data_IF_057139886719
#
_entry.id   IF_057139886719
#
_cell.length_a   1.000
_cell.length_b   1.000
_cell.length_c   1.000
_cell.angle_alpha   90.00
_cell.angle_beta   90.00
_cell.angle_gamma   90.00
#
_symmetry.space_group_name_H-M   'P 1'
#
loop_
_entity.id
_entity.type
_entity.pdbx_description
1 polymer ?
#
# COMPACT_ATOMS: atom_id res chain seq x y z
N UNK A 1 30.11 23.24 -16.10
CA UNK A 1 30.18 22.70 -14.95
C UNK A 1 28.16 22.16 -15.06
N UNK A 2 28.43 20.91 -14.65
CA UNK A 2 26.92 20.51 -14.65
C UNK A 2 26.84 20.22 -13.05
N UNK A 3 26.58 21.13 -12.25
CA UNK A 3 25.53 20.94 -10.65
C UNK A 3 24.52 19.73 -10.92
N UNK A 4 24.71 18.89 -10.48
CA UNK A 4 24.06 17.53 -10.05
C UNK A 4 23.14 18.52 -8.76
N UNK A 5 22.06 18.79 -9.05
CA UNK A 5 21.07 18.85 -8.00
C UNK A 5 21.04 18.12 -7.35
N UNK A 6 21.56 17.90 -6.26
CA UNK A 6 21.02 16.62 -5.40
C UNK A 6 19.76 16.63 -4.95
N UNK A 7 18.78 15.90 -5.36
CA UNK A 7 17.87 15.69 -5.35
C UNK A 7 17.88 15.05 -3.92
N UNK A 8 17.78 15.65 -2.90
CA UNK A 8 17.77 14.49 -1.26
C UNK A 8 16.88 13.47 -1.49
N UNK A 9 17.97 11.98 -1.67
CA UNK A 9 16.37 10.80 -1.58
C UNK A 9 15.83 10.50 -0.56
N UNK A 10 14.91 10.66 -0.43
CA UNK A 10 13.94 10.68 0.89
C UNK A 10 13.80 8.68 0.79
N UNK A 11 14.35 8.50 1.88
CA UNK A 11 14.58 7.14 1.91
C UNK A 11 13.58 6.45 2.55
N UNK A 12 13.51 5.01 2.25
CA UNK A 12 12.14 3.96 2.37
C UNK A 12 12.43 3.66 4.17
N UNK A 13 13.40 4.01 4.25
CA UNK A 13 13.48 3.68 5.74
C UNK A 13 13.51 4.84 6.70
N UNK A 14 13.54 5.83 5.99
CA UNK A 14 13.26 7.15 6.84
C UNK A 14 12.00 7.15 6.69
N UNK A 15 11.28 7.34 6.07
CA UNK A 15 9.65 7.19 5.52
C UNK A 15 8.83 6.33 6.39
N UNK A 16 9.38 4.81 6.77
CA UNK A 16 9.00 4.44 8.07
C UNK A 16 9.29 5.57 9.32
N UNK A 17 10.43 5.33 9.73
CA UNK A 17 10.57 6.30 11.00
C UNK A 17 10.02 7.41 11.17
N UNK A 18 9.87 7.99 10.43
CA UNK A 18 8.79 9.08 10.33
C UNK A 18 7.39 9.02 10.09
N UNK A 19 6.98 7.37 9.96
CA UNK A 19 5.52 6.82 10.12
C UNK A 19 4.88 7.69 9.07
N UNK A 20 5.21 8.01 7.70
CA UNK A 20 4.45 8.10 6.59
C UNK A 20 4.13 6.85 5.61
N UNK A 21 5.08 5.78 6.13
CA UNK A 21 4.68 4.43 5.77
C UNK A 21 4.88 3.90 6.90
N UNK A 22 3.71 2.55 6.91
CA UNK A 22 3.63 1.73 7.90
C UNK A 22 3.76 0.63 6.98
N UNK A 23 4.80 -0.35 7.98
CA UNK A 23 5.40 -2.20 7.31
C UNK A 23 3.95 -2.63 7.56
N UNK A 24 3.88 -3.55 6.79
CA UNK A 24 2.80 -4.56 6.88
C UNK A 24 3.67 -6.12 6.06
N UNK A 25 4.90 -5.73 5.94
CA UNK A 25 5.85 -6.93 5.44
C UNK A 25 5.46 -8.49 5.99
N UNK A 26 4.93 -8.44 7.66
CA UNK A 26 4.75 -9.85 7.88
C UNK A 26 3.90 -10.22 7.39
N UNK A 27 2.30 -9.26 7.05
CA UNK A 27 1.10 -9.84 6.93
C UNK A 27 0.76 -10.38 5.64
N UNK A 28 1.86 -9.34 5.10
CA UNK A 28 1.94 -9.49 3.47
C UNK A 28 2.78 -11.06 2.58
N UNK A 29 3.48 -11.34 3.57
CA UNK A 29 4.34 -12.66 3.30
C UNK A 29 3.18 -13.59 3.95
N UNK A 30 2.43 -13.76 4.90
CA UNK A 30 1.79 -14.67 4.91
C UNK A 30 0.58 -14.66 3.95
N UNK A 31 0.08 -13.25 3.28
CA UNK A 31 -0.57 -13.60 2.12
C UNK A 31 -0.27 -13.58 0.78
N UNK A 32 0.90 -14.27 0.95
CA UNK A 32 2.02 -14.87 -0.68
C UNK A 32 3.11 -13.99 -1.06
N UNK A 33 2.70 -12.52 -0.38
CA UNK A 33 3.77 -11.56 -1.13
C UNK A 33 4.96 -11.96 -1.00
N UNK A 34 6.54 -11.60 -2.07
CA UNK A 34 7.68 -11.90 -2.36
C UNK A 34 8.83 -10.57 -1.43
N UNK A 35 7.78 -9.30 -1.77
CA UNK A 35 8.47 -8.33 -1.57
C UNK A 35 8.21 -7.53 -0.19
N UNK A 36 9.32 -7.04 0.35
CA UNK A 36 8.98 -6.16 1.52
C UNK A 36 7.36 -4.78 1.09
N UNK A 37 6.70 -4.84 1.66
CA UNK A 37 5.27 -4.61 1.25
C UNK A 37 4.87 -3.50 2.61
N UNK A 38 5.00 -2.00 2.19
CA UNK A 38 4.41 -0.73 2.83
C UNK A 38 3.12 -0.44 2.69
N UNK A 39 2.58 -0.16 3.52
CA UNK A 39 1.07 1.20 3.22
C UNK A 39 1.39 2.78 3.98
N UNK A 40 0.79 3.77 3.11
CA UNK A 40 0.72 5.23 3.23
C UNK A 40 -0.13 4.93 5.02
N UNK A 41 0.64 6.05 5.54
CA UNK A 41 -0.55 6.60 7.03
C UNK A 41 -1.35 6.83 6.80
N UNK A 42 -1.84 7.37 5.64
CA UNK A 42 -3.55 8.15 5.46
C UNK A 42 -4.31 6.47 4.99
N UNK A 43 -3.73 5.52 4.56
CA UNK A 43 -4.48 4.61 4.18
C UNK A 43 -4.62 3.40 5.80
N UNK A 44 -3.28 4.00 6.11
CA UNK A 44 -3.33 2.54 7.64
C UNK A 44 -4.34 3.82 8.49
N UNK A 45 -4.62 5.10 8.65
CA UNK A 45 -5.84 5.34 9.70
C UNK A 45 -6.79 5.31 8.99
N UNK A 46 -7.25 4.95 7.47
CA UNK A 46 -8.46 4.68 7.27
C UNK A 46 -8.64 3.19 7.96
N UNK A 47 -7.91 1.91 7.80
CA UNK A 47 -7.35 0.26 8.32
C UNK A 47 -7.67 0.41 9.67
N UNK A 48 -7.05 0.94 10.48
CA UNK A 48 -7.09 1.13 11.76
C UNK A 48 -7.63 2.14 13.09
N UNK A 49 -8.17 3.80 12.51
CA UNK A 49 -8.34 4.51 13.05
C UNK A 49 -9.82 4.61 12.80
N UNK A 50 -9.82 4.65 11.46
CA UNK A 50 -11.54 4.87 11.19
C UNK A 50 -12.15 3.73 10.67
N UNK A 51 -11.93 2.40 12.01
CA UNK A 51 -12.65 1.35 11.83
C UNK A 51 -13.93 0.77 12.46
N UNK A 52 -15.21 0.32 11.93
CA UNK A 52 -16.25 0.17 13.07
C UNK A 52 -15.66 -0.55 14.33
N UNK A 53 -16.45 -1.08 15.15
CA UNK A 53 -16.18 -2.13 16.29
C UNK A 53 -16.18 -3.35 15.80
N UNK A 54 -16.85 -3.77 14.77
CA UNK A 54 -16.93 -4.85 14.45
C UNK A 54 -15.90 -5.39 13.56
N UNK A 55 -14.44 -4.78 13.18
CA UNK A 55 -14.12 -5.03 12.78
C UNK A 55 -12.64 -5.13 13.04
N UNK A 56 -11.37 -5.57 13.00
CA UNK A 56 -10.24 -5.55 13.54
C UNK A 56 -8.84 -4.94 11.91
N UNK A 57 -8.06 -4.39 12.46
CA UNK A 57 -6.99 -4.04 11.21
C UNK A 57 -6.88 -4.85 10.16
N UNK A 58 -6.05 -6.49 10.83
CA UNK A 58 -5.93 -7.68 10.62
C UNK A 58 -6.82 -7.95 9.45
N UNK A 59 -7.67 -8.29 9.62
CA UNK A 59 -8.97 -8.52 8.64
C UNK A 59 -9.00 -7.32 7.42
N UNK A 60 -8.88 -6.20 7.89
CA UNK A 60 -9.02 -5.36 6.76
C UNK A 60 -7.81 -5.37 5.83
N UNK A 61 -7.03 -5.70 6.50
CA UNK A 61 -5.65 -5.60 5.59
C UNK A 61 -5.38 -6.80 4.92
N UNK A 62 -5.92 -7.81 5.54
CA UNK A 62 -6.13 -9.52 4.86
C UNK A 62 -6.82 -8.99 3.49
N UNK A 63 -7.85 -8.42 3.54
CA UNK A 63 -8.91 -8.04 2.46
C UNK A 63 -8.41 -7.83 1.23
N UNK A 64 -8.04 -6.51 1.38
CA UNK A 64 -6.91 -5.53 0.87
C UNK A 64 -5.87 -6.21 -0.03
N UNK A 65 -4.42 -6.98 0.99
CA UNK A 65 -4.03 -7.95 0.17
C UNK A 65 -4.42 -8.81 -0.57
N UNK A 66 -4.96 -9.87 -0.29
CA UNK A 66 -6.03 -10.69 -1.16
C UNK A 66 -6.63 -9.82 -2.47
N UNK A 67 -7.34 -8.74 -1.98
CA UNK A 67 -7.84 -8.20 -3.84
C UNK A 67 -6.70 -7.99 -4.82
N UNK A 68 -5.70 -7.35 -3.93
CA UNK A 68 -4.50 -7.26 -4.91
C UNK A 68 -3.77 -8.10 -5.29
N UNK A 69 -3.62 -9.43 -4.47
CA UNK A 69 -3.41 -10.57 -5.29
C UNK A 69 -4.02 -11.13 -6.74
N UNK A 70 -5.46 -10.86 -6.18
CA UNK A 70 -6.27 -11.35 -7.38
C UNK A 70 -6.46 -10.82 -8.30
N UNK A 71 -5.79 -9.39 -8.33
CA UNK A 71 -5.45 -8.37 -9.19
C UNK A 71 -4.32 -8.57 -9.80
N UNK A 72 -3.23 -8.43 -9.11
CA UNK A 72 -1.88 -8.81 -10.30
C UNK A 72 -2.13 -10.19 -10.98
N UNK A 73 -2.32 -11.13 -9.96
CA UNK A 73 -3.08 -12.83 -11.11
C UNK A 73 -3.69 -12.47 -12.38
N UNK A 74 -4.91 -11.45 -12.27
CA UNK A 74 -5.60 -10.79 -13.54
C UNK A 74 -4.83 -10.09 -14.44
N UNK A 75 -3.83 -9.66 -14.48
CA UNK A 75 -3.22 -8.78 -15.20
C UNK A 75 -2.36 -9.46 -16.04
N UNK A 76 -2.77 -8.82 -17.61
CA UNK A 76 -1.86 -9.64 -18.67
C UNK A 76 -0.96 -8.50 -19.34
N UNK A 77 -0.68 -7.44 -19.25
CA UNK A 77 0.34 -6.71 -19.41
C UNK A 77 1.90 -6.87 -17.89
N UNK A 78 2.84 -7.52 -18.33
CA UNK A 78 3.42 -7.63 -17.34
C UNK A 78 4.90 -7.20 -17.33
N UNK A 79 4.79 -5.58 -18.31
CA UNK A 79 5.62 -4.28 -17.74
C UNK A 79 4.88 -3.37 -17.33
N UNK A 80 4.45 -3.65 -16.59
CA UNK A 80 3.71 -2.47 -15.42
C UNK A 80 4.29 -2.75 -13.62
N UNK A 81 5.10 -1.27 -13.40
CA UNK A 81 5.54 -1.16 -11.96
C UNK A 81 3.71 -1.13 -11.03
N UNK A 82 2.69 -0.91 -11.82
CA UNK A 82 1.67 -0.03 -11.11
C UNK A 82 0.49 -1.50 -11.35
N UNK A 83 -0.45 -1.72 -10.21
CA UNK A 83 -1.68 -1.69 -9.93
C UNK A 83 -2.97 -1.35 -9.30
N UNK A 84 -3.76 -0.45 -10.03
CA UNK A 84 -4.79 -0.01 -9.69
C UNK A 84 -6.29 -1.06 -9.48
N UNK A 85 -6.87 -1.28 -8.33
CA UNK A 85 -7.41 -1.37 -7.45
C UNK A 85 -8.66 -1.07 -7.06
N UNK A 86 -9.85 -1.75 -6.49
CA UNK A 86 -10.82 -0.94 -5.50
C UNK A 86 -11.32 -2.07 -4.49
N UNK A 87 -11.69 -1.29 -3.16
CA UNK A 87 -11.80 -2.30 -2.13
C UNK A 87 -13.14 -1.62 -2.00
N UNK A 88 -13.92 -2.36 -0.59
CA UNK A 88 -15.20 -1.97 0.18
C UNK A 88 -14.26 -1.74 1.20
N UNK A 89 -14.41 -0.47 2.06
CA UNK A 89 -13.48 -0.85 3.30
C UNK A 89 -14.74 0.48 4.36
N UNK A 90 -15.63 -0.49 5.01
CA UNK A 90 -16.55 -0.51 5.92
C UNK A 90 -15.91 0.97 7.15
N UNK A 91 -16.46 2.09 7.09
CA UNK A 91 -16.28 3.01 8.21
C UNK A 91 -17.21 3.09 9.67
N UNK A 92 -16.96 3.44 10.74
CA UNK A 92 -18.36 3.68 11.14
C UNK A 92 -19.49 3.95 11.21
N UNK A 93 -19.19 4.72 9.96
CA UNK A 93 -20.59 5.78 9.45
C UNK A 93 -21.17 5.18 7.92
N UNK A 94 -20.71 3.94 7.70
CA UNK A 94 -20.62 3.35 6.34
C UNK A 94 -21.71 3.60 5.58
N UNK A 95 -21.76 4.09 4.31
CA UNK A 95 -22.83 3.53 3.55
C UNK A 95 -22.55 2.69 2.29
N UNK A 96 -23.75 2.01 1.53
CA UNK A 96 -23.55 1.20 0.48
C UNK A 96 -22.40 1.45 -0.42
N UNK A 97 -21.82 3.06 -0.65
CA UNK A 97 -21.05 3.16 -2.00
C UNK A 97 -19.77 3.49 -1.65
N UNK A 98 -19.16 2.98 -0.47
CA UNK A 98 -17.43 3.32 0.42
C UNK A 98 -16.83 2.47 -0.59
N UNK A 99 -16.51 2.61 -1.64
CA UNK A 99 -15.62 1.90 -2.32
C UNK A 99 -14.12 2.87 -2.60
N UNK A 100 -13.35 2.49 -2.27
CA UNK A 100 -11.82 3.57 -2.20
C UNK A 100 -11.07 2.63 -3.01
N UNK A 101 -10.31 3.43 -4.11
CA UNK A 101 -9.45 3.00 -5.05
C UNK A 101 -8.34 3.45 -4.49
N UNK A 102 -7.58 2.01 -4.68
CA UNK A 102 -6.13 2.09 -4.37
C UNK A 102 -5.19 2.20 -5.17
N UNK A 103 -4.20 2.29 -5.60
CA UNK A 103 -2.82 1.70 -6.41
C UNK A 103 -1.92 0.67 -5.27
N UNK A 104 -1.55 -0.07 -5.84
CA UNK A 104 -0.14 -0.88 -5.21
C UNK A 104 1.15 -0.30 -6.62
N UNK A 105 2.42 0.29 -5.98
CA UNK A 105 3.45 0.91 -6.46
C UNK A 105 4.84 -0.81 -6.36
N UNK A 106 5.40 -1.00 -7.69
CA UNK A 106 6.81 -1.26 -7.03
C UNK A 106 8.01 -0.52 -7.81
N UNK A 107 8.41 -0.20 -6.20
CA UNK A 107 9.72 0.63 -6.82
C UNK A 107 10.86 0.05 -6.42
N UNK A 108 12.09 0.95 -6.42
CA UNK A 108 13.14 0.38 -5.86
C UNK A 108 13.77 0.59 -4.20
N UNK A 109 13.45 -0.11 -3.33
CA UNK A 109 14.09 0.30 -2.04
C UNK A 109 15.41 0.63 -1.67
N UNK A 110 16.07 0.91 -0.53
CA UNK A 110 17.45 1.62 -0.13
C UNK A 110 18.06 0.82 -0.84
N UNK A 111 18.33 -0.31 -1.08
CA UNK A 111 19.21 -1.39 -1.60
C UNK A 111 18.63 -1.91 -2.95
N UNK A 112 17.87 -0.85 -3.85
CA UNK A 112 17.22 -1.01 -5.06
C UNK A 112 16.69 -2.57 -5.14
N UNK A 113 16.13 -3.00 -3.62
CA UNK A 113 15.15 -4.30 -3.96
C UNK A 113 14.13 -4.06 -4.25
N UNK A 114 13.34 -4.58 -5.07
CA UNK A 114 11.88 -4.50 -4.83
C UNK A 114 11.31 -4.47 -4.19
N UNK A 115 10.35 -3.36 -4.17
CA UNK A 115 9.13 -2.79 -2.85
C UNK A 115 8.19 -2.57 -3.34
N UNK A 116 7.04 -3.16 -2.52
CA UNK A 116 5.52 -2.65 -3.01
C UNK A 116 5.43 -1.49 -2.11
N UNK A 117 4.52 -0.63 -2.57
CA UNK A 117 3.82 0.29 -1.40
C UNK A 117 1.93 0.58 -2.05
N UNK A 118 1.50 0.34 -0.80
CA UNK A 118 0.10 0.43 -1.40
C UNK A 118 -0.96 1.78 -0.68
N UNK A 119 -1.01 2.41 -1.65
CA UNK A 119 -1.89 3.65 -1.10
C UNK A 119 -3.18 4.03 -2.23
N UNK A 120 -3.66 4.85 -1.63
CA UNK A 120 -4.89 5.89 -2.30
C UNK A 120 -4.34 6.27 -3.61
N UNK A 121 -5.62 6.10 -4.65
CA UNK A 121 -4.64 6.17 -6.06
C UNK A 121 -4.47 8.04 -6.41
N UNK A 122 -4.72 8.92 -5.59
CA UNK A 122 -4.85 10.26 -5.40
C UNK A 122 -3.38 10.75 -4.97
N UNK A 123 -2.94 9.73 -4.25
CA UNK A 123 -1.63 10.04 -3.55
C UNK A 123 -0.46 9.66 -4.16
N UNK A 124 0.89 10.36 -4.04
CA UNK A 124 1.46 10.25 -5.13
C UNK A 124 3.08 9.94 -4.33
#
# INVERSE_FOLDING_TARGET
MNDFELVSSYSRKQAIEDGVLVDVSKMAQEAGFKYPTAITSSLYALLNENKPETEDFEGRLWDILNILRLKIAGTKDLKTDRIDFSVHINTPNTKESDMHKLKCICSGGDSAEPVLTIMFINED
#
